data_IF_738258239471
#
_entry.id   IF_738258239471
#
_cell.length_a   1.000
_cell.length_b   1.000
_cell.length_c   1.000
_cell.angle_alpha   90.00
_cell.angle_beta   90.00
_cell.angle_gamma   90.00
#
_symmetry.space_group_name_H-M   'P 1'
#
loop_
_entity.id
_entity.type
_entity.pdbx_description
1 polymer ?
#
# COMPACT_ATOMS: atom_id res chain seq x y z
N UNK A 1 8.10 12.56 -11.39
CA UNK A 1 7.92 13.02 -9.91
C UNK A 1 6.26 12.82 -8.53
N UNK A 2 5.42 13.31 -8.75
CA UNK A 2 4.03 13.27 -8.75
C UNK A 2 3.97 11.31 -8.65
N UNK A 3 3.89 10.34 -9.08
CA UNK A 3 3.55 9.33 -9.47
C UNK A 3 4.47 8.57 -8.27
N UNK A 4 6.02 8.77 -8.45
CA UNK A 4 6.86 8.09 -7.26
C UNK A 4 6.59 8.49 -6.01
N UNK A 5 6.23 10.04 -5.77
CA UNK A 5 6.32 10.48 -4.64
C UNK A 5 4.34 9.62 -3.96
N UNK A 6 3.81 9.56 -4.87
CA UNK A 6 2.36 9.07 -4.20
C UNK A 6 2.54 7.52 -3.80
N UNK A 7 3.55 6.79 -4.94
CA UNK A 7 4.36 5.52 -4.41
C UNK A 7 5.24 5.17 -2.81
N UNK A 8 5.66 6.08 -2.87
CA UNK A 8 6.47 6.27 -1.35
C UNK A 8 5.32 6.34 -0.27
N UNK A 9 4.42 6.56 -0.69
CA UNK A 9 3.36 7.29 0.09
C UNK A 9 2.72 5.54 1.01
N UNK A 10 2.66 4.91 -0.37
CA UNK A 10 1.73 3.57 0.06
C UNK A 10 2.85 2.50 0.36
N UNK A 11 4.03 2.66 0.08
CA UNK A 11 5.46 1.77 0.96
C UNK A 11 4.80 2.10 2.27
N UNK A 12 5.60 3.66 2.52
CA UNK A 12 5.25 3.82 4.11
C UNK A 12 4.24 3.77 4.77
N UNK A 13 3.12 3.46 4.36
CA UNK A 13 1.37 2.83 5.03
C UNK A 13 1.18 1.51 5.08
N UNK A 14 1.68 0.31 4.12
CA UNK A 14 2.30 -0.09 3.92
C UNK A 14 2.66 -1.47 5.10
N UNK A 15 4.05 -0.39 5.36
CA UNK A 15 4.83 -1.13 5.98
C UNK A 15 4.36 -0.71 7.96
N UNK A 16 3.41 0.69 8.14
CA UNK A 16 2.92 0.75 9.07
C UNK A 16 2.36 -0.02 9.86
N UNK A 17 0.86 -0.56 8.58
CA UNK A 17 -0.45 -0.86 8.75
C UNK A 17 0.05 -2.62 9.14
N UNK A 18 1.13 -3.18 8.81
CA UNK A 18 2.00 -4.78 8.37
C UNK A 18 2.20 -4.50 10.34
N UNK A 19 2.82 -3.77 10.83
CA UNK A 19 3.46 -3.41 12.33
C UNK A 19 2.09 -3.49 13.21
N UNK A 20 1.03 -2.59 12.77
CA UNK A 20 -0.07 -1.93 13.97
C UNK A 20 -0.62 -3.84 13.43
N UNK A 21 -1.08 -4.44 12.65
CA UNK A 21 -1.50 -5.76 12.63
C UNK A 21 -0.94 -6.67 13.52
N UNK A 22 -0.05 -6.76 13.71
CA UNK A 22 0.73 -7.55 14.33
C UNK A 22 0.78 -7.48 15.98
N UNK A 23 0.52 -6.32 16.14
CA UNK A 23 0.46 -5.63 17.45
C UNK A 23 -0.90 -5.32 17.86
N UNK A 24 -1.51 -5.32 16.84
CA UNK A 24 -2.92 -5.95 17.76
C UNK A 24 -3.21 -6.90 17.69
N UNK A 25 -2.82 -7.90 17.10
CA UNK A 25 -2.72 -9.58 17.13
C UNK A 25 -2.44 -10.27 18.68
N UNK A 26 -0.84 -9.53 19.03
CA UNK A 26 -0.41 -9.96 19.82
C UNK A 26 -1.18 -8.98 21.10
N UNK A 27 -2.10 -8.34 21.45
CA UNK A 27 -2.78 -7.38 22.34
C UNK A 27 -3.87 -8.39 22.31
N UNK A 28 -4.47 -9.16 21.55
CA UNK A 28 -5.77 -9.41 21.70
C UNK A 28 -6.94 -8.72 20.63
N UNK A 29 -6.40 -7.85 19.83
CA UNK A 29 -7.29 -6.34 19.59
C UNK A 29 -7.87 -7.24 17.97
N UNK A 30 -8.10 -8.96 17.65
CA UNK A 30 -8.73 -9.15 16.39
C UNK A 30 -9.42 -8.11 15.86
N UNK A 31 -9.72 -7.79 16.58
CA UNK A 31 -11.13 -6.15 15.83
C UNK A 31 -10.63 -5.29 15.12
N UNK A 32 -9.51 -4.94 16.35
CA UNK A 32 -8.44 -3.89 14.94
C UNK A 32 -7.68 -4.39 13.84
N UNK A 33 -7.17 -5.55 14.10
CA UNK A 33 -6.31 -6.29 13.66
C UNK A 33 -7.39 -6.04 11.90
N UNK A 34 -8.87 -6.86 11.69
CA UNK A 34 -9.43 -7.19 10.44
C UNK A 34 -9.78 -5.81 10.17
N UNK A 35 -9.81 -4.49 10.42
CA UNK A 35 -10.00 -3.49 9.97
C UNK A 35 -8.64 -2.73 9.48
N UNK A 36 -7.54 -3.28 10.16
CA UNK A 36 -5.98 -2.22 9.44
C UNK A 36 -5.88 -3.61 8.63
N UNK A 37 -6.20 -4.65 8.30
CA UNK A 37 -5.93 -5.62 7.18
C UNK A 37 -6.86 -5.37 5.90
N UNK A 38 -8.20 -4.71 6.11
CA UNK A 38 -9.03 -4.49 4.93
C UNK A 38 -8.25 -3.14 4.35
N UNK A 39 -7.57 -2.07 5.24
CA UNK A 39 -6.52 -0.89 4.57
C UNK A 39 -5.66 -1.83 3.79
N UNK A 40 -4.67 -2.66 4.69
CA UNK A 40 -3.82 -2.73 4.11
C UNK A 40 -3.60 -3.48 2.46
N UNK A 41 -4.95 -4.10 2.54
CA UNK A 41 -5.28 -4.50 0.77
C UNK A 41 -5.73 -3.85 0.22
N UNK A 42 -6.27 -2.50 0.68
CA UNK A 42 -6.66 -1.15 -0.18
C UNK A 42 -5.27 -0.30 -0.81
N UNK A 43 -4.36 -0.57 0.14
CA UNK A 43 -2.99 0.51 -0.35
C UNK A 43 -1.97 -0.49 -1.11
N UNK A 44 -1.70 -1.99 -0.58
CA UNK A 44 -0.97 -3.04 -1.93
C UNK A 44 -2.58 -2.78 -3.14
N UNK A 45 -3.03 -2.34 -3.17
CA UNK A 45 -4.08 -2.64 -4.45
C UNK A 45 -3.55 -1.01 -4.98
N UNK A 46 -3.61 -0.09 -4.29
CA UNK A 46 -3.48 1.24 -4.87
C UNK A 46 -2.04 0.99 -5.09
N UNK A 47 -0.64 0.79 -4.56
CA UNK A 47 0.52 0.84 -4.62
C UNK A 47 0.62 -0.18 -6.47
N UNK A 48 -0.13 -0.98 -6.58
CA UNK A 48 -0.55 -1.74 -8.05
C UNK A 48 -1.12 -0.93 -8.96
N UNK A 49 -1.87 0.17 -8.82
CA UNK A 49 -2.49 0.93 -9.84
C UNK A 49 -1.12 1.51 -10.26
N UNK A 50 -0.27 2.46 -9.19
CA UNK A 50 0.41 3.38 -9.32
C UNK A 50 1.51 2.63 -10.53
N UNK A 51 1.69 1.72 -10.57
CA UNK A 51 2.89 0.56 -11.26
C UNK A 51 1.82 0.52 -12.27
N UNK A 52 1.02 0.07 -12.58
CA UNK A 52 0.69 -0.04 -13.58
C UNK A 52 0.27 1.30 -14.40
N UNK A 53 0.32 2.46 -14.06
CA UNK A 53 0.70 3.87 -14.69
C UNK A 53 2.03 3.84 -15.02
N UNK A 54 2.41 3.83 -14.38
CA UNK A 54 4.28 4.03 -14.61
C UNK A 54 4.32 3.49 -15.48
N UNK A 55 4.35 1.69 -15.52
CA UNK A 55 5.01 1.37 -16.85
C UNK A 55 4.10 1.32 -17.91
N UNK A 56 2.79 1.59 -17.84
CA UNK A 56 1.93 2.26 -19.65
C UNK A 56 2.79 3.72 -19.80
N UNK A 57 2.91 4.62 -18.84
CA UNK A 57 3.90 6.15 -19.43
C UNK A 57 4.84 5.46 -20.05
N UNK A 58 5.88 4.40 -19.29
CA UNK A 58 7.42 4.44 -19.88
C UNK A 58 6.82 3.70 -21.42
N UNK A 59 6.08 2.87 -21.63
CA UNK A 59 5.75 1.90 -22.67
C UNK A 59 5.22 3.07 -23.91
N UNK A 60 4.89 4.43 -23.35
CA UNK A 60 4.47 5.41 -24.42
C UNK A 60 5.69 6.47 -24.96
N UNK A 61 6.69 6.17 -24.05
CA UNK A 61 7.69 7.09 -24.08
C UNK A 61 8.67 6.27 -25.29
N UNK A 62 8.89 5.13 -25.25
CA UNK A 62 9.82 4.07 -25.68
C UNK A 62 9.21 3.74 -27.10
N UNK A 63 8.22 4.55 -28.21
CA UNK A 63 7.85 4.59 -29.15
C UNK A 63 7.61 5.42 -29.95
#
# INVERSE_FOLDING_TARGET
AALASAQAVEHYEIARYGTLIAWARQLGRNDCAGVLEQNLVEEKAADRKLTEIAEARVNRVAV
#
